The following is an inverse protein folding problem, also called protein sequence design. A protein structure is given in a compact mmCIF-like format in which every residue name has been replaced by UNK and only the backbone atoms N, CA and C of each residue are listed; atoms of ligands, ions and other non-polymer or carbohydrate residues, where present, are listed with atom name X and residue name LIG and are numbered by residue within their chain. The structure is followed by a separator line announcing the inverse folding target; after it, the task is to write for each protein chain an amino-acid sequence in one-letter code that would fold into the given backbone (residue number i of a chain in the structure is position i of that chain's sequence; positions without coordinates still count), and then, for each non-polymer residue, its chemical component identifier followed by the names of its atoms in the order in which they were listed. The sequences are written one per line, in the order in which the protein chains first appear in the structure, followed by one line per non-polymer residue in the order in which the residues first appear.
data_IF_724908352155
#
_entry.id   IF_724908352155
#
_cell.length_a   1.000
_cell.length_b   1.000
_cell.length_c   1.000
_cell.angle_alpha   90.00
_cell.angle_beta   90.00
_cell.angle_gamma   90.00
#
_symmetry.space_group_name_H-M   'P 1'
#
loop_
_entity.id
_entity.type
_entity.pdbx_description
1 polymer ?
#
# COMPACT_ATOMS: atom_id res chain seq x y z
N UNK A 1 1.98 26.34 -54.03
CA UNK A 1 2.36 26.60 -55.77
C UNK A 1 2.61 27.94 -55.94
N UNK A 2 1.85 29.28 -56.14
CA UNK A 2 1.86 30.24 -56.43
C UNK A 2 3.09 30.82 -55.66
N UNK A 3 3.42 30.31 -54.37
CA UNK A 3 4.73 30.87 -53.86
C UNK A 3 5.98 29.89 -53.92
N UNK A 4 6.34 29.38 -54.55
CA UNK A 4 7.42 28.54 -55.20
C UNK A 4 7.67 29.07 -56.58
N UNK A 5 6.83 29.81 -57.60
CA UNK A 5 7.21 30.61 -58.40
C UNK A 5 7.49 31.52 -58.16
N UNK A 6 7.01 32.33 -56.95
CA UNK A 6 7.17 33.73 -56.56
C UNK A 6 8.25 33.59 -56.35
N UNK A 7 8.84 32.61 -55.44
CA UNK A 7 10.33 32.46 -55.16
C UNK A 7 11.28 32.38 -55.87
N UNK A 8 10.98 31.80 -56.78
CA UNK A 8 11.69 31.32 -58.43
C UNK A 8 12.07 32.96 -58.83
N UNK A 9 10.88 33.62 -59.04
CA UNK A 9 10.86 34.69 -59.58
C UNK A 9 11.62 35.67 -58.99
N UNK A 10 11.81 35.73 -57.58
CA UNK A 10 12.33 36.76 -56.72
C UNK A 10 14.01 36.62 -56.72
N UNK A 11 14.30 35.52 -56.72
CA UNK A 11 15.77 35.14 -56.69
C UNK A 11 16.61 34.95 -58.17
N UNK A 12 15.37 35.16 -59.33
CA UNK A 12 15.78 35.06 -60.49
C UNK A 12 15.97 33.49 -61.08
N UNK A 13 15.69 32.47 -60.90
CA UNK A 13 16.04 31.41 -61.08
C UNK A 13 17.55 31.61 -60.77
N UNK A 14 17.86 31.89 -59.58
CA UNK A 14 19.81 31.49 -58.81
C UNK A 14 19.51 29.93 -58.82
N UNK A 15 21.09 29.29 -59.14
CA UNK A 15 21.19 28.23 -59.23
C UNK A 15 21.54 27.69 -57.39
N UNK A 16 22.00 28.44 -57.04
CA UNK A 16 22.06 28.33 -54.88
C UNK A 16 20.62 28.49 -54.45
N UNK A 17 19.72 29.30 -54.28
CA UNK A 17 18.05 29.63 -54.39
C UNK A 17 17.24 28.09 -55.05
N UNK A 18 17.55 27.75 -56.16
CA UNK A 18 16.81 26.71 -56.87
C UNK A 18 17.08 25.49 -55.77
N UNK A 19 18.40 25.13 -55.69
CA UNK A 19 18.77 24.30 -55.16
C UNK A 19 18.26 23.85 -53.81
N UNK A 20 18.09 25.13 -52.82
CA UNK A 20 17.48 25.11 -51.56
C UNK A 20 16.19 24.88 -51.81
N UNK A 21 15.63 25.38 -53.03
CA UNK A 21 13.86 25.13 -52.98
C UNK A 21 13.36 23.71 -53.16
N UNK A 22 14.42 22.70 -54.01
CA UNK A 22 14.28 21.60 -54.02
C UNK A 22 14.76 20.87 -52.91
N UNK A 23 15.59 20.93 -51.90
CA UNK A 23 16.07 20.38 -50.69
C UNK A 23 14.86 20.79 -49.87
N UNK A 24 14.02 22.13 -49.73
CA UNK A 24 13.07 22.50 -49.08
C UNK A 24 12.21 21.78 -49.53
N UNK A 25 11.63 21.87 -50.48
CA UNK A 25 10.30 20.56 -51.20
C UNK A 25 10.56 19.12 -51.04
N UNK A 26 11.61 18.68 -51.21
CA UNK A 26 11.61 17.35 -50.77
C UNK A 26 12.09 17.09 -49.08
N UNK A 27 12.73 17.59 -48.43
CA UNK A 27 12.96 17.14 -47.10
C UNK A 27 11.21 17.71 -46.17
N UNK A 28 10.86 18.72 -46.44
CA UNK A 28 9.97 18.71 -45.78
C UNK A 28 8.43 19.16 -46.34
N UNK A 29 8.18 19.80 -47.73
CA UNK A 29 7.13 19.59 -47.90
C UNK A 29 6.31 18.47 -48.27
N UNK A 30 7.26 17.53 -48.89
CA UNK A 30 6.81 16.15 -49.36
C UNK A 30 6.57 15.08 -48.05
N UNK A 31 7.45 15.53 -46.87
CA UNK A 31 7.33 14.94 -46.06
C UNK A 31 5.39 14.90 -45.12
N UNK A 32 5.00 16.48 -44.93
CA UNK A 32 4.29 16.86 -44.91
C UNK A 32 3.31 16.69 -45.35
N UNK A 33 3.22 16.50 -46.86
CA UNK A 33 2.07 16.24 -47.69
C UNK A 33 1.69 14.58 -47.94
N UNK A 34 2.80 13.73 -47.98
CA UNK A 34 2.61 12.34 -47.89
C UNK A 34 2.64 12.04 -46.02
N UNK A 35 2.45 12.71 -45.12
CA UNK A 35 2.22 12.29 -43.77
C UNK A 35 0.71 11.70 -43.65
N UNK A 36 1.00 9.84 -43.49
CA UNK A 36 -0.20 9.33 -43.06
C UNK A 36 -0.79 9.46 -41.94
N UNK A 37 -2.03 9.97 -41.62
CA UNK A 37 -2.16 10.48 -40.55
C UNK A 37 -3.22 8.71 -40.33
N UNK A 38 -2.76 8.21 -39.15
CA UNK A 38 -3.68 6.60 -38.62
C UNK A 38 -4.74 7.24 -38.57
N UNK A 39 -5.99 6.50 -38.80
CA UNK A 39 -7.14 7.07 -38.31
C UNK A 39 -7.97 5.95 -37.51
N UNK A 40 -8.92 5.84 -37.03
CA UNK A 40 -9.76 4.65 -36.51
C UNK A 40 -10.85 5.38 -36.49
N UNK A 41 -11.83 5.20 -36.99
CA UNK A 41 -13.07 5.69 -36.83
C UNK A 41 -14.21 4.45 -35.67
N UNK A 42 -14.94 5.63 -34.83
CA UNK A 42 -15.40 4.24 -34.21
C UNK A 42 -17.04 4.72 -34.52
N UNK A 43 -18.20 4.23 -34.44
CA UNK A 43 -19.09 4.32 -34.48
C UNK A 43 -20.13 4.75 -33.68
N UNK A 44 -21.08 5.65 -33.33
CA UNK A 44 -22.07 6.25 -31.85
C UNK A 44 -22.65 4.63 -31.47
N UNK A 45 -22.60 3.54 -31.96
CA UNK A 45 -23.06 2.15 -31.09
C UNK A 45 -22.03 2.31 -30.62
N UNK A 46 -20.51 2.33 -30.72
CA UNK A 46 -19.53 1.59 -30.26
C UNK A 46 -19.58 1.90 -28.84
N UNK A 47 -19.51 0.65 -27.52
CA UNK A 47 -19.55 0.60 -26.17
C UNK A 47 -18.39 2.42 -25.73
N UNK A 48 -18.99 2.56 -24.68
CA UNK A 48 -17.91 3.44 -24.42
C UNK A 48 -16.24 2.37 -23.65
N UNK A 49 -16.97 1.51 -23.18
CA UNK A 49 -15.87 0.51 -22.64
C UNK A 49 -14.65 0.24 -24.00
N UNK A 50 -15.50 -0.11 -25.32
CA UNK A 50 -14.39 -0.05 -26.32
C UNK A 50 -13.88 0.95 -26.99
N UNK A 51 -14.44 1.86 -26.59
CA UNK A 51 -14.36 3.27 -27.15
C UNK A 51 -12.40 3.52 -26.20
N UNK A 52 -12.76 3.19 -25.02
CA UNK A 52 -11.31 3.49 -24.37
C UNK A 52 -10.51 2.95 -24.17
N UNK A 53 -10.95 1.41 -24.19
CA UNK A 53 -9.93 0.33 -25.06
C UNK A 53 -9.39 0.40 -26.21
N UNK A 54 -9.89 0.99 -27.25
CA UNK A 54 -8.84 1.64 -28.45
C UNK A 54 -8.17 2.72 -28.12
N UNK A 55 -8.16 3.43 -27.00
CA UNK A 55 -7.70 4.50 -27.14
C UNK A 55 -6.38 4.51 -26.16
N UNK A 56 -6.45 3.66 -25.40
CA UNK A 56 -5.73 2.75 -24.21
C UNK A 56 -4.19 1.99 -25.07
N UNK A 57 -5.17 0.97 -25.82
CA UNK A 57 -4.25 0.50 -26.85
C UNK A 57 -3.45 1.48 -28.20
N UNK A 58 -3.92 2.30 -28.35
CA UNK A 58 -2.95 3.35 -29.27
C UNK A 58 -2.14 4.17 -28.95
N UNK A 59 -2.68 4.51 -27.69
CA UNK A 59 -1.80 5.63 -26.87
C UNK A 59 -0.47 4.46 -25.91
N UNK A 60 0.16 3.84 -26.66
CA UNK A 60 1.17 3.22 -26.13
C UNK A 60 2.52 4.23 -26.02
N UNK A 61 2.52 5.48 -26.76
CA UNK A 61 3.98 5.99 -26.53
C UNK A 61 2.82 7.09 -26.17
N UNK A 62 3.33 7.29 -25.06
CA UNK A 62 2.92 8.75 -24.02
C UNK A 62 2.44 8.66 -22.61
N UNK A 63 1.89 9.93 -22.72
CA UNK A 63 0.72 9.57 -21.22
C UNK A 63 -0.19 8.25 -21.63
N UNK A 64 -0.30 7.51 -20.59
CA UNK A 64 -0.96 6.68 -20.39
C UNK A 64 -2.72 6.44 -20.38
N UNK A 65 -3.57 6.82 -21.08
CA UNK A 65 -4.83 6.98 -20.61
C UNK A 65 -5.46 6.04 -19.46
N UNK A 66 -5.17 6.29 -18.43
CA UNK A 66 -5.80 5.28 -17.30
C UNK A 66 -7.63 5.52 -17.33
N UNK A 67 -8.25 4.82 -16.05
CA UNK A 67 -9.31 5.12 -15.92
C UNK A 67 -10.02 6.52 -15.21
N UNK A 68 -9.28 7.57 -14.63
CA UNK A 68 -9.05 8.52 -14.23
C UNK A 68 -8.81 9.54 -15.34
N UNK A 69 -8.11 9.07 -16.69
CA UNK A 69 -7.80 10.38 -18.20
C UNK A 69 -9.62 9.99 -18.55
N UNK A 70 -9.51 9.07 -18.57
CA UNK A 70 -11.34 8.49 -19.47
C UNK A 70 -12.65 8.97 -18.72
N UNK A 71 -12.12 9.73 -17.43
CA UNK A 71 -13.72 9.87 -16.29
C UNK A 71 -13.07 11.55 -16.26
N UNK A 72 -11.86 11.95 -16.68
CA UNK A 72 -11.64 13.42 -16.63
C UNK A 72 -12.35 13.61 -18.27
N UNK A 73 -11.99 13.04 -19.22
CA UNK A 73 -12.66 13.78 -20.73
C UNK A 73 -14.25 13.43 -20.67
N UNK A 74 -14.88 12.33 -19.95
CA UNK A 74 -16.31 12.05 -19.57
C UNK A 74 -17.07 13.32 -18.86
N UNK A 75 -16.14 14.10 -17.93
CA UNK A 75 -16.65 14.72 -16.69
C UNK A 75 -17.01 16.16 -17.54
N UNK A 76 -15.47 16.52 -17.92
CA UNK A 76 -15.26 17.53 -19.41
C UNK A 76 -16.85 17.90 -20.37
N UNK A 77 -17.32 16.96 -20.64
CA UNK A 77 -18.03 16.92 -21.87
C UNK A 77 -19.73 17.42 -21.20
N UNK A 78 -19.71 17.60 -19.35
CA UNK A 78 -20.40 18.14 -18.72
C UNK A 78 -19.92 19.43 -17.96
N UNK A 79 -19.22 20.28 -18.53
CA UNK A 79 -18.55 21.31 -18.04
C UNK A 79 -17.88 21.08 -16.31
N UNK A 80 -17.23 19.26 -16.18
CA UNK A 80 -16.86 19.76 -15.13
C UNK A 80 -15.42 19.59 -15.11
N UNK A 81 -14.69 20.17 -14.74
CA UNK A 81 -12.93 19.48 -14.43
C UNK A 81 -11.94 18.62 -13.40
N UNK A 82 -12.40 17.61 -13.64
CA UNK A 82 -12.21 16.52 -12.87
C UNK A 82 -10.60 16.43 -12.24
N UNK A 83 -9.83 17.27 -13.33
CA UNK A 83 -7.97 16.87 -12.89
C UNK A 83 -7.96 18.25 -11.84
N UNK A 84 -8.67 19.54 -12.12
CA UNK A 84 -8.69 20.49 -11.28
C UNK A 84 -8.95 19.88 -9.74
N UNK A 85 -10.00 19.30 -9.94
CA UNK A 85 -10.79 18.96 -8.45
C UNK A 85 -9.37 17.54 -8.00
N UNK A 86 -9.51 16.87 -8.44
CA UNK A 86 -8.44 15.90 -7.90
C UNK A 86 -7.26 16.56 -7.37
N UNK A 87 -6.51 17.36 -8.28
CA UNK A 87 -4.94 18.12 -7.67
C UNK A 87 -5.33 19.19 -6.29
N UNK A 88 -6.31 19.76 -6.32
CA UNK A 88 -6.79 20.65 -5.09
C UNK A 88 -7.40 19.59 -3.76
N UNK A 89 -7.89 18.44 -4.49
CA UNK A 89 -8.28 17.21 -3.13
C UNK A 89 -7.05 16.52 -2.84
N UNK A 90 -6.30 16.32 -3.61
CA UNK A 90 -4.66 15.79 -3.25
C UNK A 90 -4.09 16.56 -2.34
N UNK A 91 -4.12 17.76 -2.51
CA UNK A 91 -2.91 18.65 -1.71
C UNK A 91 -3.90 18.65 -0.42
N UNK A 92 -5.13 18.46 -0.07
CA UNK A 92 -6.17 18.91 1.14
C UNK A 92 -6.20 17.11 2.07
N UNK A 93 -5.65 16.27 1.30
CA UNK A 93 -5.97 14.79 1.65
C UNK A 93 -4.62 14.88 2.40
N UNK A 94 -3.31 14.89 1.33
CA UNK A 94 -2.21 14.28 1.86
C UNK A 94 -1.58 15.92 2.68
N UNK A 95 -2.49 16.84 3.43
CA UNK A 95 -1.75 18.01 4.17
C UNK A 95 -1.54 17.52 5.51
N UNK A 96 -2.02 16.76 5.98
CA UNK A 96 -2.01 16.18 7.39
C UNK A 96 -1.67 15.07 7.25
N UNK A 97 -1.68 13.99 6.00
CA UNK A 97 -2.12 12.12 6.34
C UNK A 97 -1.21 12.38 5.57
N UNK A 98 0.53 11.68 5.40
CA UNK A 98 1.37 11.50 4.46
C UNK A 98 0.76 10.25 3.92
N UNK A 99 0.38 8.99 5.07
CA UNK A 99 -0.41 8.03 4.22
C UNK A 99 -0.73 8.04 2.89
N UNK A 100 -1.79 8.92 2.62
CA UNK A 100 -2.66 9.08 1.33
C UNK A 100 -2.30 9.93 0.57
N UNK A 101 -0.61 9.91 0.63
CA UNK A 101 -0.08 9.83 -0.71
C UNK A 101 0.37 8.39 -1.70
N UNK A 102 -0.65 7.69 -1.05
CA UNK A 102 -0.90 6.22 -1.81
C UNK A 102 -2.06 6.12 -2.78
N UNK A 103 -3.01 7.23 -2.49
CA UNK A 103 -4.12 7.18 -3.28
C UNK A 103 -4.00 7.92 -4.23
N UNK A 104 -4.51 7.52 -4.96
CA UNK A 104 -4.24 8.17 -6.92
C UNK A 104 -5.85 8.36 -7.63
N UNK A 105 -5.76 9.07 -8.18
CA UNK A 105 -7.31 9.77 -8.85
C UNK A 105 -7.94 8.56 -8.82
N UNK A 106 -7.46 7.07 -9.87
CA UNK A 106 -8.15 5.83 -10.24
C UNK A 106 -8.44 5.54 -8.70
N UNK A 107 -8.45 5.54 -7.54
CA UNK A 107 -8.32 4.74 -6.33
C UNK A 107 -9.51 5.62 -5.63
N UNK A 108 -9.37 6.86 -6.01
CA UNK A 108 -10.65 8.00 -5.05
C UNK A 108 -11.84 7.63 -5.95
N UNK A 109 -11.56 7.86 -7.19
CA UNK A 109 -13.32 7.69 -8.38
C UNK A 109 -13.40 5.69 -7.70
N UNK A 110 -12.53 4.44 -7.64
CA UNK A 110 -13.16 3.88 -7.34
C UNK A 110 -13.42 3.51 -6.28
N UNK A 111 -13.16 4.46 -4.87
CA UNK A 111 -13.82 4.23 -3.53
C UNK A 111 -15.54 4.99 -4.18
N UNK A 112 -15.50 6.26 -4.65
CA UNK A 112 -17.04 6.72 -4.66
C UNK A 112 -17.63 6.18 -5.17
N UNK A 113 -17.08 5.31 -6.92
CA UNK A 113 -18.06 4.36 -7.68
C UNK A 113 -18.77 3.34 -6.23
N UNK A 114 -18.01 2.54 -5.52
CA UNK A 114 -18.28 1.30 -4.18
C UNK A 114 -19.23 1.87 -3.29
N UNK A 115 -19.09 3.14 -3.12
CA UNK A 115 -20.13 4.23 -2.66
C UNK A 115 -21.48 4.40 -2.73
N UNK A 116 -21.21 4.88 -4.49
CA UNK A 116 -22.44 4.95 -4.79
C UNK A 116 -23.07 3.85 -5.27
N UNK A 117 -22.62 2.81 -5.70
CA UNK A 117 -22.73 1.43 -5.87
C UNK A 117 -23.50 0.86 -4.82
N UNK A 118 -23.10 1.32 -3.21
CA UNK A 118 -23.73 0.31 -2.35
C UNK A 118 -24.87 0.73 -1.73
N UNK A 119 -25.39 2.08 -2.09
CA UNK A 119 -26.55 3.19 -1.79
C UNK A 119 -27.38 2.78 -2.68
N UNK A 120 -27.42 2.47 -4.65
CA UNK A 120 -28.11 1.70 -4.72
C UNK A 120 -28.67 0.48 -4.78
N UNK A 121 -27.28 -0.22 -3.75
CA UNK A 121 -28.02 -1.81 -3.72
C UNK A 121 -28.82 -1.34 -2.44
N UNK A 122 -28.97 -0.52 -1.23
CA UNK A 122 -29.92 -0.13 0.11
C UNK A 122 -30.95 0.07 -0.90
N UNK A 123 -31.32 0.61 -1.74
CA UNK A 123 -32.51 1.54 -2.29
C UNK A 123 -32.92 0.48 -3.32
N UNK A 124 -32.63 -0.25 -3.85
CA UNK A 124 -33.03 -1.23 -5.21
C UNK A 124 -32.59 -2.68 -5.44
N UNK A 125 -32.05 -3.07 -4.30
CA UNK A 125 -31.23 -4.20 -4.03
C UNK A 125 -30.37 -4.56 -5.37
N UNK A 126 -29.79 -3.86 -5.97
CA UNK A 126 -28.84 -4.22 -7.25
C UNK A 126 -27.42 -4.55 -6.48
N UNK A 127 -26.57 -5.38 -7.43
CA UNK A 127 -25.58 -5.88 -6.77
C UNK A 127 -24.56 -4.89 -6.78
N UNK A 128 -23.77 -4.71 -5.88
CA UNK A 128 -22.56 -3.86 -5.64
C UNK A 128 -21.53 -4.09 -6.30
N UNK A 129 -20.30 -3.13 -7.26
CA UNK A 129 -19.75 -3.14 -7.87
C UNK A 129 -18.85 -2.33 -7.82
N UNK A 130 -17.84 -2.34 -8.12
CA UNK A 130 -17.05 -0.95 -8.34
C UNK A 130 -15.40 -1.17 -9.20
N UNK A 131 -15.80 -2.06 -10.64
CA UNK A 131 -15.35 -2.94 -11.36
C UNK A 131 -14.56 -1.46 -12.52
N UNK A 132 -13.62 -1.70 -13.06
CA UNK A 132 -13.38 -0.94 -14.15
C UNK A 132 -14.44 -0.59 -15.05
N UNK A 133 -15.46 -1.03 -15.67
CA UNK A 133 -16.47 -0.71 -16.30
C UNK A 133 -17.66 0.12 -15.29
N UNK A 134 -17.75 0.09 -13.88
CA UNK A 134 -18.74 0.83 -13.45
C UNK A 134 -17.95 1.96 -13.18
N UNK A 135 -16.60 2.01 -13.00
CA UNK A 135 -16.14 3.42 -12.71
C UNK A 135 -16.41 4.16 -14.03
N UNK A 136 -16.05 3.54 -15.39
CA UNK A 136 -16.71 4.47 -16.25
C UNK A 136 -18.01 4.66 -16.39
N UNK A 137 -18.98 4.56 -16.10
CA UNK A 137 -20.34 4.54 -15.71
C UNK A 137 -20.53 5.19 -14.73
N UNK A 138 -19.78 6.16 -13.52
CA UNK A 138 -19.86 6.84 -12.83
C UNK A 138 -20.41 7.83 -13.18
N UNK A 139 -21.71 8.60 -12.85
CA UNK A 139 -22.32 9.83 -13.31
C UNK A 139 -21.77 10.81 -12.35
N UNK A 140 -21.94 11.89 -12.82
CA UNK A 140 -21.38 13.07 -12.53
C UNK A 140 -21.90 13.60 -11.31
N UNK A 141 -23.45 13.41 -11.02
CA UNK A 141 -24.64 13.41 -9.98
C UNK A 141 -23.90 13.03 -9.08
N UNK A 142 -23.74 11.86 -9.17
CA UNK A 142 -22.97 11.05 -8.14
C UNK A 142 -21.87 11.35 -7.51
N UNK A 143 -20.82 11.56 -8.38
CA UNK A 143 -19.51 11.47 -7.96
C UNK A 143 -19.79 12.87 -7.25
N UNK A 144 -20.87 13.84 -7.38
CA UNK A 144 -20.46 15.35 -6.96
C UNK A 144 -20.93 15.32 -5.36
N UNK A 145 -22.25 14.31 -5.71
CA UNK A 145 -22.89 14.45 -4.04
C UNK A 145 -21.69 13.45 -3.05
N UNK A 146 -20.95 12.49 -3.66
CA UNK A 146 -20.51 11.68 -2.80
C UNK A 146 -18.86 11.60 -2.66
N UNK A 147 -18.36 12.61 -3.53
CA UNK A 147 -16.65 12.86 -3.08
C UNK A 147 -16.66 13.53 -2.12
N UNK A 148 -17.28 14.61 -1.53
CA UNK A 148 -16.58 14.77 0.12
C UNK A 148 -16.45 14.17 1.10
N UNK A 149 -17.73 13.51 0.96
CA UNK A 149 -17.90 12.07 2.34
C UNK A 149 -16.85 10.77 1.46
N UNK A 150 -16.58 10.66 0.30
CA UNK A 150 -15.02 10.03 0.43
C UNK A 150 -13.98 10.74 0.72
N UNK A 151 -13.64 11.80 0.99
CA UNK A 151 -12.96 12.51 1.23
C UNK A 151 -12.70 12.72 2.91
N UNK A 152 -13.41 12.56 3.23
CA UNK A 152 -13.47 12.25 5.22
C UNK A 152 -13.76 11.20 5.16
N UNK A 153 -13.89 10.27 4.26
CA UNK A 153 -13.90 8.51 4.52
C UNK A 153 -11.91 8.12 4.39
N UNK A 154 -11.66 8.78 3.44
CA UNK A 154 -10.12 8.72 3.26
C UNK A 154 -9.25 9.61 4.50
N UNK A 155 -9.38 10.44 4.75
CA UNK A 155 -9.06 10.75 6.45
C UNK A 155 -9.25 10.43 7.99
N UNK A 156 -10.30 9.78 7.60
CA UNK A 156 -10.64 8.98 8.89
C UNK A 156 -9.78 7.87 8.90
N UNK A 157 -9.98 6.67 7.75
CA UNK A 157 -9.08 5.96 7.39
C UNK A 157 -7.48 5.90 7.75
N UNK A 158 -7.28 7.24 7.60
CA UNK A 158 -5.30 7.40 8.18
C UNK A 158 -5.58 8.00 9.21
N UNK A 159 -6.41 8.71 10.16
CA UNK A 159 -6.72 8.67 11.75
C UNK A 159 -6.83 7.32 12.22
N UNK A 160 -7.18 6.58 11.85
CA UNK A 160 -7.54 5.22 12.34
C UNK A 160 -6.17 4.00 12.30
N UNK A 161 -5.16 4.24 10.93
CA UNK A 161 -4.28 3.67 10.99
C UNK A 161 -2.89 4.17 11.61
N UNK A 162 -3.40 5.22 11.87
CA UNK A 162 -2.41 6.24 12.91
C UNK A 162 -2.31 6.05 14.23
N UNK A 163 -3.12 5.16 14.65
CA UNK A 163 -3.35 4.51 15.66
C UNK A 163 -2.89 3.24 15.73
N UNK A 164 -2.72 2.75 14.86
CA UNK A 164 -1.91 1.26 14.42
C UNK A 164 -0.84 1.77 14.28
N UNK A 165 0.00 2.97 14.32
CA UNK A 165 1.33 3.03 13.66
C UNK A 165 1.59 3.25 12.70
N UNK A 166 0.77 3.22 11.95
CA UNK A 166 0.76 3.41 10.54
C UNK A 166 0.90 4.89 9.96
N UNK A 167 1.48 5.30 9.81
CA UNK A 167 2.10 6.84 9.57
C UNK A 167 2.27 7.31 7.97
N UNK A 168 2.55 6.15 7.31
CA UNK A 168 3.34 6.80 5.76
C UNK A 168 2.72 5.63 4.59
N UNK A 169 3.13 5.74 3.49
CA UNK A 169 2.93 4.86 2.61
C UNK A 169 3.87 3.78 2.18
N UNK A 170 5.33 3.96 3.33
CA UNK A 170 6.44 3.21 3.46
C UNK A 170 6.14 1.92 4.30
N UNK A 171 5.09 2.20 5.53
CA UNK A 171 4.40 1.55 6.70
C UNK A 171 3.21 0.69 6.23
N UNK A 172 2.40 1.45 4.91
CA UNK A 172 1.27 0.89 4.72
C UNK A 172 1.44 -0.77 3.98
N UNK A 173 0.68 -1.56 4.61
CA UNK A 173 0.57 -2.41 4.02
C UNK A 173 -0.02 -2.84 2.85
N UNK A 174 -1.34 -2.45 2.18
CA UNK A 174 -1.78 -2.32 1.13
C UNK A 174 -2.23 -1.35 0.90
N UNK A 175 -2.56 -0.18 0.14
CA UNK A 175 -2.65 0.74 -0.49
C UNK A 175 -4.12 0.48 -1.08
N UNK A 176 -4.47 -0.66 -1.16
CA UNK A 176 -5.58 -0.80 -2.19
C UNK A 176 -6.99 -1.37 -1.52
N UNK A 177 -6.69 -1.79 0.44
CA UNK A 177 -7.38 -1.72 1.46
C UNK A 177 -8.28 -0.59 1.68
N UNK A 178 -7.15 0.98 1.27
CA UNK A 178 -7.31 2.26 2.05
C UNK A 178 -8.90 2.35 1.40
N UNK A 179 -9.25 1.61 -0.43
CA UNK A 179 -10.26 1.86 -0.67
C UNK A 179 -11.87 1.61 -0.14
N UNK A 180 -11.83 0.41 0.22
CA UNK A 180 -12.83 -0.38 0.85
C UNK A 180 -12.80 0.32 2.54
N UNK A 181 -11.74 0.71 3.17
CA UNK A 181 -11.70 1.34 4.41
C UNK A 181 -12.59 2.49 4.43
N UNK A 182 -11.73 3.72 3.20
CA UNK A 182 -11.71 4.49 3.28
C UNK A 182 -14.05 4.80 3.13
N UNK A 183 -14.15 4.01 1.81
CA UNK A 183 -16.14 3.81 1.95
C UNK A 183 -16.55 3.30 3.01
N UNK A 184 -16.27 2.43 4.13
CA UNK A 184 -16.62 2.18 5.24
C UNK A 184 -17.15 3.00 6.10
N UNK A 185 -15.51 4.13 6.60
CA UNK A 185 -15.52 5.05 6.88
C UNK A 185 -16.64 6.73 6.57
N UNK A 186 -16.90 6.12 5.49
CA UNK A 186 -17.81 7.48 4.91
C UNK A 186 -19.15 6.97 5.06
N UNK A 187 -19.59 5.74 4.83
CA UNK A 187 -20.57 5.09 5.23
C UNK A 187 -20.99 5.36 6.50
N UNK A 188 -20.03 4.79 7.45
CA UNK A 188 -20.13 5.36 9.31
C UNK A 188 -20.12 6.52 9.52
N UNK A 189 -19.78 7.52 9.01
CA UNK A 189 -19.42 8.36 9.18
C UNK A 189 -19.02 8.88 10.29
N UNK A 190 -19.57 9.94 11.88
CA UNK A 190 -19.50 9.95 13.09
C UNK A 190 -19.74 8.60 14.00
N UNK A 191 -20.11 7.45 13.42
CA UNK A 191 -20.40 6.11 14.26
C UNK A 191 -18.51 5.70 14.07
N UNK A 192 -17.72 6.07 13.21
CA UNK A 192 -16.70 4.94 13.37
C UNK A 192 -15.89 5.65 14.28
N UNK A 193 -16.02 6.78 15.07
CA UNK A 193 -14.88 7.07 16.93
C UNK A 193 -15.67 5.79 17.35
N UNK A 194 -16.81 5.09 17.59
CA UNK A 194 -17.38 4.19 18.74
C UNK A 194 -16.64 3.63 19.16
N UNK A 195 -15.67 2.76 20.08
CA UNK A 195 -14.98 2.06 20.12
C UNK A 195 -15.45 0.44 19.76
N UNK A 196 -16.47 0.46 19.75
CA UNK A 196 -16.88 -1.23 19.78
C UNK A 196 -16.77 -1.56 17.99
N UNK A 197 -17.49 -0.56 17.84
CA UNK A 197 -16.79 -0.38 15.82
C UNK A 197 -15.48 -0.02 15.37
N UNK A 198 -15.22 0.79 16.20
CA UNK A 198 -13.58 0.82 15.62
C UNK A 198 -12.59 -0.26 15.81
N UNK A 199 -13.13 -1.41 16.87
CA UNK A 199 -12.63 -2.62 17.16
C UNK A 199 -12.82 -3.72 15.94
N UNK A 200 -14.08 -3.26 15.62
CA UNK A 200 -14.29 -4.09 14.12
C UNK A 200 -13.92 -3.62 13.09
N UNK A 201 -13.64 -2.76 12.84
CA UNK A 201 -12.91 -2.51 11.35
C UNK A 201 -11.32 -2.82 12.20
N UNK A 202 -10.94 -2.57 12.55
CA UNK A 202 -9.34 -2.58 13.06
C UNK A 202 -9.27 -4.39 13.36
N UNK A 203 -10.31 -5.27 13.50
CA UNK A 203 -9.63 -6.56 13.18
C UNK A 203 -10.43 -7.05 11.82
N UNK A 204 -11.13 -6.47 11.01
CA UNK A 204 -11.37 -6.53 9.67
C UNK A 204 -10.03 -5.98 8.18
N UNK A 205 -9.56 -4.86 9.31
CA UNK A 205 -7.91 -4.47 8.65
C UNK A 205 -6.91 -5.65 8.83
N UNK A 206 -6.58 -5.91 10.05
CA UNK A 206 -5.27 -6.73 10.44
C UNK A 206 -5.54 -7.61 9.93
N UNK A 207 -7.06 -8.48 9.77
CA UNK A 207 -7.63 -10.10 9.36
C UNK A 207 -7.05 -9.89 7.26
N UNK A 208 -7.51 -9.07 6.88
CA UNK A 208 -6.82 -8.58 5.49
C UNK A 208 -5.51 -8.48 5.16
N UNK A 209 -4.76 -7.73 6.37
CA UNK A 209 -3.52 -7.44 6.18
C UNK A 209 -2.81 -9.01 6.56
N UNK A 210 -2.83 -9.81 7.12
CA UNK A 210 -2.27 -11.03 7.46
C UNK A 210 -3.30 -12.30 6.83
N UNK A 211 -4.01 -12.40 6.63
CA UNK A 211 -4.57 -13.18 5.12
C UNK A 211 -3.93 -12.81 3.66
N UNK A 212 -3.15 -11.56 3.82
CA UNK A 212 -2.53 -11.19 2.54
C UNK A 212 -3.78 -11.20 1.45
N UNK A 213 -4.78 -10.60 1.40
CA UNK A 213 -5.84 -10.63 0.90
C UNK A 213 -6.14 -9.61 -0.26
N UNK A 214 -5.87 -8.66 -0.20
CA UNK A 214 -5.35 -7.16 -0.71
C UNK A 214 -4.76 -7.32 -2.23
N UNK A 215 -3.57 -8.22 -2.15
CA UNK A 215 -2.40 -8.26 -3.15
C UNK A 215 -3.29 -8.69 -4.87
N UNK A 216 -4.48 -9.27 -5.17
CA UNK A 216 -5.05 -9.63 -6.26
C UNK A 216 -6.74 -9.40 -6.33
N UNK A 217 -7.56 -9.06 -7.00
CA UNK A 217 -8.52 -9.15 -7.52
C UNK A 217 -9.67 -8.77 -6.74
N UNK A 218 -9.06 -7.14 -6.43
CA UNK A 218 -9.43 -6.49 -5.64
C UNK A 218 -10.45 -5.68 -5.31
N UNK A 219 -11.12 -5.38 -6.82
CA UNK A 219 -12.55 -4.80 -6.54
C UNK A 219 -13.83 -5.70 -6.30
N UNK A 220 -13.59 -6.80 -6.56
CA UNK A 220 -14.44 -7.79 -6.00
C UNK A 220 -14.54 -8.10 -4.78
N UNK A 221 -13.43 -7.96 -4.00
CA UNK A 221 -13.16 -8.13 -2.45
C UNK A 221 -13.97 -6.80 -1.63
N UNK A 222 -13.57 -5.23 -2.37
CA UNK A 222 -14.17 -4.17 -2.10
C UNK A 222 -15.74 -4.20 -2.15
N UNK A 223 -16.35 -4.67 -3.41
CA UNK A 223 -17.80 -4.90 -3.40
C UNK A 223 -18.22 -5.86 -2.30
N UNK A 224 -17.49 -6.80 -1.92
CA UNK A 224 -18.11 -7.92 -0.77
C UNK A 224 -17.87 -6.96 0.13
N UNK A 225 -16.81 -6.47 0.78
CA UNK A 225 -16.50 -6.35 2.43
C UNK A 225 -17.38 -5.17 3.02
N UNK A 226 -17.82 -4.07 1.83
CA UNK A 226 -18.63 -2.76 2.49
C UNK A 226 -19.83 -3.55 2.99
N UNK A 227 -20.58 -3.85 1.80
CA UNK A 227 -22.16 -4.71 2.68
C UNK A 227 -21.71 -5.24 3.87
N UNK A 228 -20.69 -5.97 3.54
CA UNK A 228 -20.59 -7.25 5.22
C UNK A 228 -20.29 -6.31 6.18
N UNK A 229 -19.36 -5.50 6.55
CA UNK A 229 -18.57 -4.68 6.91
C UNK A 229 -20.08 -4.05 8.07
N UNK A 230 -20.82 -3.46 7.12
CA UNK A 230 -21.51 -2.46 7.34
C UNK A 230 -22.64 -3.57 8.50
N UNK A 231 -23.03 -4.65 7.90
CA UNK A 231 -24.07 -5.30 8.11
C UNK A 231 -23.41 -6.31 9.54
N UNK A 232 -22.04 -6.33 9.98
CA UNK A 232 -21.65 -7.10 10.78
C UNK A 232 -21.45 -5.77 12.13
N UNK A 233 -21.35 -4.60 11.91
CA UNK A 233 -21.31 -3.52 12.48
C UNK A 233 -22.97 -3.36 13.20
N UNK A 234 -23.88 -3.80 12.55
CA UNK A 234 -25.38 -3.50 12.73
C UNK A 234 -25.42 -5.13 13.22
N UNK A 235 -24.77 -5.92 14.03
CA UNK A 235 -25.20 -6.88 14.56
C UNK A 235 -25.37 -8.22 13.75
N UNK A 236 -25.12 -8.14 12.42
CA UNK A 236 -25.10 -9.28 11.36
C UNK A 236 -23.75 -10.47 11.74
N UNK A 237 -23.62 -10.88 10.68
CA UNK A 237 -22.99 -12.18 10.52
C UNK A 237 -21.44 -11.72 10.08
N UNK A 238 -20.38 -12.77 10.84
CA UNK A 238 -19.06 -11.85 10.44
C UNK A 238 -18.40 -11.63 9.20
N UNK A 239 -17.50 -10.97 8.74
CA UNK A 239 -17.72 -10.87 7.26
C UNK A 239 -16.64 -12.01 6.23
N UNK A 240 -16.84 -11.88 5.66
CA UNK A 240 -15.76 -13.06 5.12
C UNK A 240 -14.19 -13.09 5.05
N UNK A 241 -13.92 -11.76 4.82
CA UNK A 241 -12.38 -11.25 5.00
C UNK A 241 -12.01 -11.59 6.31
N UNK A 242 -12.59 -11.84 7.33
CA UNK A 242 -12.09 -12.03 8.43
C UNK A 242 -12.32 -13.36 8.88
N UNK A 243 -13.70 -14.06 8.55
CA UNK A 243 -13.53 -15.93 8.87
C UNK A 243 -12.40 -16.44 7.61
N UNK A 244 -12.13 -15.91 6.28
CA UNK A 244 -11.43 -16.68 5.65
C UNK A 244 -10.02 -16.39 5.56
N UNK A 245 -9.60 -15.18 6.80
CA UNK A 245 -8.35 -15.29 7.02
C UNK A 245 -7.97 -16.19 7.63
N UNK A 246 -6.14 -16.33 6.91
CA UNK A 246 -5.39 -17.48 8.01
C UNK A 246 -4.21 -16.98 7.64
N UNK A 247 -3.01 -17.16 8.71
CA UNK A 247 -2.06 -17.21 8.76
C UNK A 247 -1.27 -18.20 9.09
N UNK A 248 -0.33 -18.84 8.29
CA UNK A 248 0.08 -20.01 8.75
C UNK A 248 1.60 -20.02 9.30
N UNK A 249 2.07 -20.85 10.74
CA UNK A 249 3.02 -20.35 11.16
C UNK A 249 4.60 -20.13 10.83
N UNK A 250 4.55 -20.91 9.52
CA UNK A 250 5.66 -21.45 8.72
C UNK A 250 6.13 -19.95 7.60
N UNK A 251 4.79 -19.04 7.52
CA UNK A 251 4.74 -17.84 6.62
C UNK A 251 6.30 -16.85 7.69
N UNK A 252 6.28 -16.76 8.81
CA UNK A 252 7.15 -15.70 9.02
C UNK A 252 8.63 -15.92 8.95
N UNK A 253 9.10 -17.52 8.41
CA UNK A 253 10.09 -17.81 7.80
C UNK A 253 10.34 -17.01 6.64
N UNK A 254 9.14 -17.54 5.47
CA UNK A 254 9.21 -17.10 4.34
C UNK A 254 9.13 -15.32 3.95
N UNK A 255 8.88 -14.77 5.09
CA UNK A 255 8.64 -13.07 5.16
C UNK A 255 9.81 -12.80 5.15
N UNK A 256 10.49 -12.24 4.25
CA UNK A 256 12.01 -11.75 4.11
C UNK A 256 11.64 -10.34 3.50
N UNK A 257 10.86 -10.02 2.66
CA UNK A 257 10.68 -8.83 1.89
C UNK A 257 9.94 -7.71 2.74
N UNK A 258 10.67 -6.45 2.68
CA UNK A 258 10.01 -5.24 3.48
C UNK A 258 8.93 -4.80 2.34
N UNK A 259 8.32 -5.27 1.65
CA UNK A 259 7.61 -4.60 0.61
C UNK A 259 6.44 -5.24 0.59
N UNK A 260 6.35 -6.86 1.47
CA UNK A 260 5.49 -7.74 1.60
C UNK A 260 4.36 -6.83 2.66
N UNK A 261 2.64 -7.01 2.27
CA UNK A 261 2.29 -6.40 3.68
C UNK A 261 1.97 -7.22 4.56
N UNK A 262 2.22 -8.42 4.69
CA UNK A 262 2.23 -9.21 6.52
C UNK A 262 3.69 -8.45 7.39
N UNK A 263 4.83 -8.17 6.68
CA UNK A 263 6.06 -7.29 7.04
C UNK A 263 5.55 -6.34 7.53
N UNK A 264 5.03 -5.17 6.79
CA UNK A 264 5.13 -3.94 6.90
C UNK A 264 3.85 -4.16 8.60
N UNK A 265 3.13 -5.13 8.48
CA UNK A 265 1.68 -5.17 9.58
C UNK A 265 2.47 -5.64 10.61
N UNK A 266 3.79 -6.46 10.51
CA UNK A 266 4.35 -6.77 11.98
C UNK A 266 4.86 -5.92 12.13
N UNK A 267 5.63 -4.92 11.71
CA UNK A 267 6.13 -4.02 12.22
C UNK A 267 5.65 -3.07 12.98
N UNK A 268 4.73 -2.30 12.02
CA UNK A 268 3.52 -1.28 12.74
C UNK A 268 2.78 -2.79 14.21
N UNK A 269 2.47 -3.97 14.27
CA UNK A 269 2.24 -4.49 15.77
C UNK A 269 3.15 -4.70 16.51
N UNK A 270 4.62 -4.45 16.10
CA UNK A 270 5.42 -4.40 16.88
C UNK A 270 5.81 -3.08 17.35
N UNK A 271 5.92 -1.85 16.99
CA UNK A 271 5.73 -0.38 17.20
C UNK A 271 4.07 -0.10 17.81
N UNK A 272 2.92 -1.01 18.05
CA UNK A 272 2.14 -0.84 18.54
C UNK A 272 2.38 -1.51 20.14
N UNK A 273 2.82 -2.44 19.51
CA UNK A 273 3.14 -3.43 21.31
C UNK A 273 4.12 -2.99 22.00
N UNK A 274 4.63 -1.27 21.40
CA UNK A 274 5.54 -0.45 22.66
C UNK A 274 7.36 -0.28 22.63
N UNK A 275 7.44 -1.24 21.26
CA UNK A 275 9.10 -1.63 20.95
C UNK A 275 9.58 0.06 21.51
N UNK A 276 10.83 -0.41 21.53
CA UNK A 276 11.83 1.10 21.84
C UNK A 276 13.08 0.74 21.25
N UNK A 277 13.92 1.79 20.85
CA UNK A 277 15.05 1.12 20.74
C UNK A 277 16.28 1.16 21.98
N UNK A 278 17.18 0.85 21.36
CA UNK A 278 18.59 -0.38 22.42
C UNK A 278 18.77 0.66 23.19
N UNK A 279 19.30 1.79 22.31
CA UNK A 279 20.12 2.68 22.94
C UNK A 279 19.65 4.05 23.71
N UNK A 280 18.62 4.01 22.85
CA UNK A 280 17.97 5.50 23.07
C UNK A 280 16.87 5.12 24.20
N UNK A 281 15.84 4.16 24.63
CA UNK A 281 14.89 4.09 25.22
C UNK A 281 13.92 4.72 24.13
N UNK A 282 14.09 5.54 23.30
CA UNK A 282 12.68 6.10 23.18
C UNK A 282 11.97 5.02 21.87
N UNK A 283 10.66 5.01 22.32
CA UNK A 283 9.60 4.80 21.48
C UNK A 283 9.65 4.84 19.95
N UNK A 284 10.23 3.25 19.52
CA UNK A 284 10.06 3.37 17.67
C UNK A 284 8.92 4.56 16.77
N UNK A 285 7.92 4.17 17.44
CA UNK A 285 6.77 5.29 16.69
C UNK A 285 7.04 6.80 16.82
N UNK A 286 7.62 7.04 17.67
CA UNK A 286 8.22 8.64 18.12
C UNK A 286 9.08 8.80 16.79
N UNK A 287 10.31 8.36 16.90
CA UNK A 287 11.18 8.16 16.47
C UNK A 287 10.66 8.47 14.65
N UNK A 288 9.73 7.32 14.39
CA UNK A 288 9.54 7.58 13.04
C UNK A 288 8.43 8.73 12.70
N UNK A 289 7.96 9.66 13.39
CA UNK A 289 7.37 10.55 13.62
C UNK A 289 8.21 11.96 13.70
N UNK A 290 8.80 11.93 13.58
CA UNK A 290 10.02 12.98 13.65
C UNK A 290 11.44 12.36 12.63
N UNK A 291 11.15 11.46 11.44
CA UNK A 291 11.04 11.31 10.28
C UNK A 291 12.49 10.88 10.84
N UNK A 292 13.38 10.30 12.47
CA UNK A 292 14.57 9.14 12.38
C UNK A 292 14.91 8.27 11.16
N UNK A 293 15.22 8.08 9.92
CA UNK A 293 15.35 6.89 9.79
C UNK A 293 15.21 5.30 10.06
N UNK A 294 14.24 4.89 10.40
CA UNK A 294 13.33 3.48 11.05
C UNK A 294 13.82 2.73 9.80
N UNK A 295 14.68 1.81 9.71
CA UNK A 295 14.54 0.60 9.22
C UNK A 295 14.77 -0.77 9.62
N UNK A 296 14.00 -1.66 9.28
CA UNK A 296 14.01 -2.66 10.06
C UNK A 296 15.23 -4.10 9.69
N UNK A 297 15.53 -4.22 10.41
CA UNK A 297 16.90 -4.64 11.10
C UNK A 297 17.22 -5.98 11.70
N UNK A 298 18.52 -7.02 11.21
CA UNK A 298 18.44 -7.92 11.72
C UNK A 298 18.68 -7.60 13.04
N UNK A 299 18.65 -8.77 13.97
CA UNK A 299 18.71 -9.11 15.51
C UNK A 299 19.97 -10.16 15.63
N UNK A 300 20.14 -10.80 15.10
CA UNK A 300 21.09 -11.86 15.17
C UNK A 300 21.47 -11.02 13.51
N UNK A 301 22.67 -10.82 13.50
CA UNK A 301 23.29 -9.74 12.66
C UNK A 301 24.17 -10.43 11.31
N UNK A 302 23.61 -10.30 9.49
CA UNK A 302 23.87 -11.46 8.85
C UNK A 302 25.23 -11.73 8.90
N UNK A 303 26.23 -10.74 9.29
CA UNK A 303 27.33 -11.38 8.85
C UNK A 303 27.70 -12.71 10.07
N UNK A 304 27.99 -12.39 11.61
CA UNK A 304 27.27 -13.32 12.48
C UNK A 304 26.31 -15.09 12.12
N UNK A 305 25.72 -14.77 11.31
CA UNK A 305 24.78 -15.66 10.76
C UNK A 305 25.37 -16.92 9.76
N UNK A 306 25.83 -15.89 9.00
CA UNK A 306 27.08 -16.74 7.56
C UNK A 306 27.81 -16.93 8.18
N UNK A 307 28.47 -16.53 9.32
CA UNK A 307 29.97 -17.22 9.95
C UNK A 307 29.73 -18.54 10.76
N UNK A 308 28.38 -18.20 11.07
CA UNK A 308 28.07 -19.60 11.95
C UNK A 308 27.26 -20.84 11.04
N UNK A 309 27.21 -20.36 10.24
CA UNK A 309 26.01 -21.09 8.64
C UNK A 309 25.14 -21.44 8.98
N UNK A 310 24.69 -20.62 9.52
CA UNK A 310 22.70 -20.66 10.52
C UNK A 310 22.01 -20.62 8.90
N UNK A 311 20.98 -21.34 9.00
CA UNK A 311 19.77 -21.21 8.08
C UNK A 311 19.19 -19.58 7.58
N UNK A 312 19.33 -19.65 5.93
CA UNK A 312 19.14 -18.20 5.68
C UNK A 312 17.46 -18.19 5.67
N UNK A 313 16.68 -19.40 5.77
CA UNK A 313 15.78 -18.98 5.71
C UNK A 313 15.47 -18.49 7.61
N UNK A 314 15.85 -18.85 8.31
CA UNK A 314 15.50 -18.62 9.72
C UNK A 314 16.22 -16.98 9.87
N UNK A 315 17.61 -17.02 9.63
CA UNK A 315 18.26 -15.44 9.77
C UNK A 315 17.80 -14.96 9.26
N UNK A 316 17.19 -14.58 7.92
CA UNK A 316 16.64 -13.74 7.05
C UNK A 316 15.40 -13.66 6.94
N UNK A 317 14.41 -14.07 7.78
CA UNK A 317 13.42 -13.95 8.21
C UNK A 317 12.73 -12.92 8.82
N UNK A 318 11.19 -12.82 9.02
CA UNK A 318 10.88 -11.12 9.86
C UNK A 318 10.91 -11.85 11.07
N UNK A 319 11.49 -12.84 11.64
CA UNK A 319 11.36 -13.46 13.25
C UNK A 319 12.87 -12.94 13.94
N UNK A 320 13.99 -12.73 12.69
CA UNK A 320 15.00 -12.20 12.98
C UNK A 320 15.02 -10.74 12.87
N UNK A 321 14.31 -10.11 12.87
CA UNK A 321 14.06 -8.39 12.67
C UNK A 321 13.33 -7.26 13.80
N UNK A 322 13.47 -6.53 13.61
CA UNK A 322 13.08 -4.97 14.71
C UNK A 322 13.32 -4.15 13.75
N UNK A 323 12.50 -3.20 13.82
CA UNK A 323 12.55 -2.04 14.03
C UNK A 323 13.21 -0.98 14.82
N UNK A 324 14.52 -0.56 14.26
CA UNK A 324 15.70 0.18 15.57
C UNK A 324 15.71 1.87 14.56
N UNK A 325 16.66 2.55 15.33
CA UNK A 325 17.27 3.62 14.61
C UNK A 325 18.29 3.67 14.19
N UNK A 326 18.34 3.99 12.85
CA UNK A 326 19.67 3.86 12.22
C UNK A 326 21.16 4.19 12.69
N UNK A 327 20.65 4.79 13.89
CA UNK A 327 21.93 5.08 14.44
C UNK A 327 22.37 3.91 15.51
N UNK A 328 21.15 3.17 16.06
CA UNK A 328 21.21 2.24 17.02
C UNK A 328 21.60 0.74 15.98
N UNK A 329 21.48 0.82 14.97
CA UNK A 329 21.62 -0.54 13.53
C UNK A 329 23.05 -0.20 13.26
N UNK A 330 23.69 0.50 13.19
CA UNK A 330 25.23 1.19 13.00
C UNK A 330 26.15 0.62 13.99
N UNK A 331 25.68 0.50 15.35
CA UNK A 331 26.35 0.20 16.70
C UNK A 331 26.19 -1.32 16.82
N UNK A 332 25.56 -2.01 16.47
CA UNK A 332 24.91 -3.21 16.67
C UNK A 332 26.12 -3.83 15.79
N UNK A 333 26.46 -2.71 14.41
CA UNK A 333 27.66 -4.02 13.67
C UNK A 333 27.16 -5.34 12.97
N UNK A 334 28.23 -6.05 13.01
CA UNK A 334 28.24 -7.27 12.66
C UNK A 334 28.07 -8.93 13.77
N UNK A 335 28.16 -8.10 14.89
CA UNK A 335 28.56 -8.82 15.82
C UNK A 335 27.65 -10.00 16.44
N UNK A 336 27.72 -11.00 17.24
CA UNK A 336 26.85 -11.55 17.90
C UNK A 336 26.06 -10.76 18.64
N UNK A 337 24.37 -10.60 19.18
CA UNK A 337 23.90 -10.30 20.59
C UNK A 337 24.32 -10.00 21.94
N UNK A 338 25.13 -11.65 22.01
CA UNK A 338 25.92 -11.35 24.07
C UNK A 338 27.11 -10.13 23.34
N UNK A 339 27.32 -9.91 22.56
CA UNK A 339 28.69 -8.97 22.56
C UNK A 339 28.47 -7.69 22.19
N UNK A 340 27.64 -7.31 20.98
CA UNK A 340 27.20 -6.02 21.14
C UNK A 340 26.13 -5.28 22.31
N UNK A 341 25.23 -6.30 23.10
CA UNK A 341 24.74 -5.76 23.84
C UNK A 341 25.63 -5.56 25.31
N UNK A 342 26.59 -6.09 25.62
CA UNK A 342 27.55 -5.70 26.68
C UNK A 342 27.85 -4.27 26.25
N UNK A 343 28.51 -4.11 24.74
CA UNK A 343 28.76 -3.33 24.47
C UNK A 343 28.23 -1.90 24.74
N UNK A 344 26.73 -2.06 24.58
CA UNK A 344 25.76 -1.13 24.35
C UNK A 344 25.57 -0.87 25.95
N UNK A 345 25.65 -1.82 27.00
CA UNK A 345 25.44 -1.47 28.15
C UNK A 345 26.65 -0.31 28.38
N UNK A 346 27.61 -0.90 28.27
CA UNK A 346 29.37 -0.35 28.95
C UNK A 346 29.35 0.99 27.80
N UNK A 347 29.38 0.91 26.73
CA UNK A 347 29.41 2.18 25.94
C UNK A 347 28.14 3.23 25.64
N UNK A 348 27.22 3.20 26.24
CA UNK A 348 25.83 3.75 25.43
C UNK A 348 24.76 3.81 27.13
N UNK A 349 25.68 3.87 28.53
CA UNK A 349 25.38 3.76 29.63
C UNK A 349 24.17 3.33 30.17
N UNK A 350 23.63 2.35 29.43
CA UNK A 350 22.20 1.67 29.16
C UNK A 350 22.49 0.95 30.53
N UNK A 351 21.71 0.52 31.18
CA UNK A 351 22.23 -0.65 32.46
C UNK A 351 21.15 -1.73 31.41
N UNK A 352 21.88 -2.74 32.60
CA UNK A 352 20.90 -4.62 31.97
C UNK A 352 19.99 -4.55 31.84
N UNK A 353 19.02 -3.99 33.40
CA UNK A 353 17.64 -3.93 33.14
C UNK A 353 16.80 -3.23 32.58
N UNK A 354 17.37 -1.81 31.98
CA UNK A 354 16.54 -1.30 31.31
C UNK A 354 16.88 -1.57 29.68
N UNK A 355 17.73 -1.73 29.53
CA UNK A 355 18.20 -3.05 27.87
C UNK A 355 17.73 -3.89 27.74
N UNK A 356 17.41 -5.07 28.53
CA UNK A 356 16.24 -5.98 28.61
C UNK A 356 14.56 -5.70 28.77
N UNK A 357 14.06 -4.67 29.17
CA UNK A 357 13.22 -4.24 28.91
C UNK A 357 12.33 -3.47 27.58
N UNK A 358 13.43 -3.29 26.66
CA UNK A 358 13.55 -2.34 25.71
C UNK A 358 13.39 -4.09 24.97
N UNK A 359 14.56 -5.05 25.40
CA UNK A 359 14.24 -6.03 24.38
C UNK A 359 12.74 -7.04 24.47
N UNK A 360 12.36 -6.89 25.68
CA UNK A 360 11.00 -7.40 26.03
C UNK A 360 10.05 -6.53 24.90
N UNK A 361 10.12 -5.10 24.69
CA UNK A 361 9.00 -4.14 23.69
C UNK A 361 9.56 -5.08 22.97
N UNK A 362 10.47 -5.35 22.19
CA UNK A 362 10.31 -5.91 20.65
C UNK A 362 9.71 -7.35 20.79
N UNK A 363 9.11 -8.36 21.87
CA UNK A 363 8.67 -9.87 21.70
C UNK A 363 10.36 -10.22 21.53
N UNK A 364 11.28 -9.85 22.18
CA UNK A 364 12.70 -10.39 22.22
C UNK A 364 12.59 -11.30 23.28
N UNK A 365 12.90 -12.91 23.05
CA UNK A 365 13.08 -13.53 24.31
C UNK A 365 14.44 -13.45 25.04
N UNK A 366 14.20 -13.09 26.13
CA UNK A 366 15.86 -11.92 26.63
C UNK A 366 17.14 -12.78 27.08
N UNK A 367 16.17 -14.31 27.56
CA UNK A 367 17.73 -14.85 28.19
C UNK A 367 18.37 -15.82 26.59
N UNK A 368 17.69 -16.01 25.75
CA UNK A 368 17.98 -16.67 24.96
C UNK A 368 18.94 -16.04 23.79
N UNK A 369 18.36 -14.71 23.80
CA UNK A 369 19.29 -13.19 22.87
C UNK A 369 20.12 -13.31 23.58
N UNK A 370 20.12 -12.97 24.91
CA UNK A 370 21.83 -12.76 25.68
C UNK A 370 22.47 -14.03 25.54
N UNK A 371 21.93 -15.35 25.55
CA UNK A 371 22.93 -16.73 25.38
C UNK A 371 23.57 -17.15 23.95
N UNK A 372 23.22 -16.19 22.64
CA UNK A 372 23.28 -16.44 21.26
C UNK A 372 22.38 -17.73 20.63
N UNK A 373 21.34 -17.93 21.62
CA UNK A 373 20.93 -19.60 21.59
C UNK A 373 19.95 -19.09 20.50
N UNK A 374 20.57 -19.13 18.86
CA UNK A 374 19.61 -18.78 17.72
C UNK A 374 18.49 -19.60 17.65
N UNK A 375 18.46 -21.07 17.55
CA UNK A 375 17.27 -21.97 17.03
C UNK A 375 16.28 -21.98 17.97
N UNK A 376 16.62 -21.61 19.66
CA UNK A 376 15.59 -21.70 20.63
C UNK A 376 15.71 -19.86 20.64
N UNK A 377 15.64 -18.75 20.24
CA UNK A 377 15.68 -18.21 19.98
C UNK A 377 14.55 -17.60 18.95
N UNK A 378 14.35 -17.96 17.82
CA UNK A 378 13.91 -18.12 16.92
C UNK A 378 12.60 -18.90 17.04
N UNK A 379 12.64 -19.39 17.64
CA UNK A 379 10.99 -20.69 18.14
C UNK A 379 10.07 -19.79 18.96
N UNK A 380 10.83 -19.39 19.97
CA UNK A 380 9.91 -18.40 21.07
C UNK A 380 9.66 -17.26 20.60
N UNK A 381 10.62 -16.77 19.77
CA UNK A 381 10.17 -15.01 18.81
C UNK A 381 8.67 -15.52 18.06
N UNK A 382 9.16 -16.67 17.70
CA UNK A 382 7.96 -16.81 16.34
C UNK A 382 6.36 -17.17 17.52
N UNK A 383 6.68 -17.60 18.52
CA UNK A 383 5.27 -18.06 19.61
C UNK A 383 4.82 -16.22 19.56
N UNK A 384 6.06 -15.63 20.36
CA UNK A 384 5.15 -14.09 20.76
C UNK A 384 4.67 -13.55 19.62
N UNK A 385 5.36 -13.66 18.67
CA UNK A 385 4.72 -12.70 17.24
C UNK A 385 3.81 -13.14 17.04
N UNK A 386 3.71 -14.52 16.83
CA UNK A 386 2.03 -15.47 16.16
C UNK A 386 1.12 -14.97 17.45
N UNK A 387 1.42 -14.31 18.74
CA UNK A 387 0.42 -13.88 19.81
C UNK A 387 0.01 -12.51 18.92
N UNK A 388 0.96 -11.48 18.86
CA UNK A 388 0.56 -10.62 18.44
C UNK A 388 -0.24 -10.56 17.04
N UNK A 389 -0.36 -11.32 15.86
CA UNK A 389 -1.18 -11.36 14.99
C UNK A 389 -2.82 -12.04 15.43
N UNK A 390 -2.42 -12.89 16.38
CA UNK A 390 -3.61 -13.49 17.31
C UNK A 390 -4.57 -12.42 17.87
N UNK A 391 -3.82 -11.47 18.36
CA UNK A 391 -4.45 -10.62 19.29
C UNK A 391 -4.88 -9.17 18.13
N UNK A 392 -4.49 -8.78 17.08
CA UNK A 392 -4.56 -8.15 16.39
C UNK A 392 -5.71 -8.82 15.32
N UNK A 393 -5.78 -9.78 15.07
CA UNK A 393 -6.84 -10.41 14.03
C UNK A 393 -8.38 -10.89 15.00
N UNK A 394 -7.84 -11.09 15.89
CA UNK A 394 -8.70 -11.58 17.17
C UNK A 394 -8.95 -13.00 16.91
N UNK A 395 -8.35 -14.20 15.81
CA UNK A 395 -8.25 -15.52 15.51
C UNK A 395 -7.05 -15.76 15.64
N UNK A 396 -7.04 -17.23 16.32
CA UNK A 396 -6.07 -18.78 17.09
C UNK A 396 -5.39 -18.50 15.63
N UNK A 397 -4.22 -18.73 15.35
CA UNK A 397 -2.79 -18.58 14.54
C UNK A 397 -3.55 -20.47 14.10
N UNK A 398 -3.70 -21.11 13.51
CA UNK A 398 -4.17 -22.69 13.67
C UNK A 398 -2.36 -23.18 13.00
N UNK A 399 -2.01 -24.78 13.72
CA UNK A 399 -1.20 -25.63 12.63
C UNK A 399 0.30 -24.95 13.41
N UNK A 400 0.00 -24.26 15.02
CA UNK A 400 1.23 -24.02 15.58
C UNK A 400 2.27 -25.29 16.23
N UNK A 401 1.77 -26.37 16.21
CA UNK A 401 1.98 -27.64 16.70
C UNK A 401 2.21 -28.49 15.89
N UNK A 402 1.70 -28.84 14.53
CA UNK A 402 1.44 -29.12 13.20
C UNK A 402 3.26 -29.99 13.02
N UNK A 403 2.88 -30.68 12.05
CA UNK A 403 4.34 -31.60 11.90
C UNK A 403 5.41 -30.48 10.95
N UNK A 404 4.61 -30.10 10.39
CA UNK A 404 5.54 -28.70 9.26
C UNK A 404 6.24 -27.44 10.11
N UNK A 405 5.60 -27.16 10.96
CA UNK A 405 5.82 -25.78 12.55
C UNK A 405 6.85 -26.71 12.71
N UNK A 406 6.80 -27.75 13.45
CA UNK A 406 7.67 -28.32 14.27
C UNK A 406 9.00 -29.16 13.42
N UNK A 407 8.96 -29.53 12.27
CA UNK A 407 9.97 -29.29 11.73
C UNK A 407 10.96 -27.72 11.15
N UNK A 408 10.07 -26.82 11.30
CA UNK A 408 10.54 -25.49 10.29
C UNK A 408 11.27 -24.79 11.46
N UNK A 409 10.73 -25.12 12.61
CA UNK A 409 11.05 -24.54 13.88
C UNK A 409 11.86 -25.09 15.55
N UNK A 410 11.91 -26.69 15.08
CA UNK A 410 12.97 -27.59 16.17
C UNK A 410 12.02 -27.77 17.09
N UNK A 411 10.45 -27.58 17.08
CA UNK A 411 9.74 -27.79 18.31
C UNK A 411 8.51 -26.77 17.96
N UNK A 412 7.37 -27.14 18.58
CA UNK A 412 5.80 -26.41 18.74
C UNK A 412 6.28 -24.78 19.13
N UNK A 413 5.33 -24.31 18.67
CA UNK A 413 4.94 -22.60 19.02
C UNK A 413 4.10 -22.67 19.75
N UNK A 414 4.09 -22.71 21.07
CA UNK A 414 3.61 -22.49 22.42
C UNK A 414 2.46 -20.92 22.62
#
# INVERSE_FOLDING_TARGET
MHWESGFSAYFKFDSEAMQFMQRFRNEIWLRFQQFKVPAIELTQDTPREAVCQVFEKVNTGGVTLTVFELMTATFAASDFNLREDWDARRVRLTAKHEILKAVDGTSFLTAVTLLASYQRHLNSKTAVSCKRADVLRLELADFTRLQGHVEEGFKKAAELLAEEKIFDTKGLPYATQLIPLATICAQLASSVTQHGVKQQLLRWYWSGVFGELYGGANETRFAMDLPEMIQWIGGGLEPRTIRDANFAPTRLLSLQSRLAAAYKGLAALLMKHGSQDFISGTPIDLNTYFNNAIDIHHLFPRVWCEANKLPRDKWNSVVNKAPLAAGTNRFISGDAPSVYLARIEKNKQVSSGNLDGFLISHAIPVAEFRADHFDVFIRHRASALLGLIENATGKTVSGRDSEETVKAFGGTLP
#
